data_IF_353414017159
#
_entry.id   IF_353414017159
#
_cell.length_a   1.000
_cell.length_b   1.000
_cell.length_c   1.000
_cell.angle_alpha   90.00
_cell.angle_beta   90.00
_cell.angle_gamma   90.00
#
_symmetry.space_group_name_H-M   'P 1'
#
loop_
_entity.id
_entity.type
_entity.pdbx_description
1 polymer ?
#
# COMPACT_ATOMS: atom_id res chain seq x y z
N UNK A 1 3.83 -18.16 3.32
CA UNK A 1 5.30 -16.90 2.83
C UNK A 1 4.65 -15.61 3.55
N UNK A 2 5.10 -14.50 4.01
CA UNK A 2 4.53 -13.35 4.33
C UNK A 2 5.25 -12.19 2.66
N UNK A 3 3.39 -11.95 2.57
CA UNK A 3 4.16 -10.66 1.33
C UNK A 3 3.34 -9.66 1.38
N UNK A 4 4.26 -8.03 1.03
CA UNK A 4 3.40 -7.30 1.17
C UNK A 4 3.60 -6.82 -0.27
N UNK A 5 2.01 -6.62 -0.91
CA UNK A 5 1.64 -6.25 -2.07
C UNK A 5 1.52 -4.29 -2.20
N UNK A 6 1.84 -3.55 -2.62
CA UNK A 6 1.85 -2.08 -2.78
C UNK A 6 0.88 -2.21 -4.00
N UNK A 7 -0.14 -1.51 -3.71
CA UNK A 7 -1.09 -1.47 -5.10
C UNK A 7 -2.21 0.05 -4.67
N UNK A 8 -2.03 1.32 -5.45
CA UNK A 8 -3.17 2.21 -5.03
C UNK A 8 -3.67 3.10 -5.86
N UNK A 9 -5.02 3.64 -5.91
CA UNK A 9 -5.30 4.51 -6.74
C UNK A 9 -6.37 4.04 -7.57
N UNK A 10 -6.29 3.37 -8.92
CA UNK A 10 -7.28 2.92 -9.51
C UNK A 10 -7.71 1.50 -9.39
N UNK A 11 -8.24 0.83 -9.83
CA UNK A 11 -8.73 -1.05 -10.05
C UNK A 11 -7.95 -1.24 -11.00
N UNK A 12 -7.18 -0.71 -12.18
CA UNK A 12 -6.05 -0.92 -12.60
C UNK A 12 -4.84 -1.45 -12.63
N UNK A 13 -4.96 -1.19 -11.21
CA UNK A 13 -3.41 -1.60 -10.48
C UNK A 13 -4.05 -2.21 -9.24
N UNK A 14 -5.29 -2.38 -8.99
CA UNK A 14 -5.54 -2.71 -7.42
C UNK A 14 -6.21 -4.71 -7.65
N UNK A 15 -6.82 -4.68 -8.84
CA UNK A 15 -7.11 -5.68 -8.94
C UNK A 15 -6.19 -6.62 -9.41
N UNK A 16 -5.17 -6.93 -10.54
CA UNK A 16 -4.24 -7.40 -10.66
C UNK A 16 -3.27 -7.78 -9.30
N UNK A 17 -3.18 -6.56 -8.26
CA UNK A 17 -2.56 -7.17 -6.90
C UNK A 17 -3.42 -8.26 -6.49
N UNK A 18 -4.67 -7.98 -6.42
CA UNK A 18 -5.81 -9.38 -5.59
C UNK A 18 -5.56 -10.21 -6.19
N UNK A 19 -5.66 -10.28 -7.68
CA UNK A 19 -5.48 -11.65 -8.71
C UNK A 19 -4.19 -12.36 -7.93
N UNK A 20 -2.85 -11.74 -7.63
CA UNK A 20 -1.43 -12.11 -7.35
C UNK A 20 -1.84 -12.81 -5.69
N UNK A 21 -2.20 -11.80 -4.89
CA UNK A 21 -2.64 -12.24 -3.82
C UNK A 21 -3.56 -13.83 -3.63
N UNK A 22 -4.66 -14.10 -4.85
CA UNK A 22 -5.66 -14.83 -4.78
C UNK A 22 -4.69 -16.12 -5.10
N UNK A 23 -3.76 -16.30 -6.20
CA UNK A 23 -2.96 -17.02 -6.85
C UNK A 23 -1.96 -17.59 -5.70
N UNK A 24 -1.11 -17.05 -4.92
CA UNK A 24 -0.43 -16.87 -3.60
C UNK A 24 -1.15 -17.75 -2.54
N UNK A 25 -2.38 -17.24 -2.48
CA UNK A 25 -3.39 -17.96 -1.33
C UNK A 25 -4.02 -19.48 -1.95
N UNK A 26 -3.78 -19.62 -2.63
CA UNK A 26 -4.17 -20.74 -3.30
C UNK A 26 -3.17 -22.19 -3.37
N UNK A 27 -1.90 -21.60 -3.58
CA UNK A 27 -0.95 -22.10 -4.26
C UNK A 27 -0.14 -22.18 -2.54
N UNK A 28 -0.39 -21.65 -1.29
CA UNK A 28 0.50 -21.68 -0.16
C UNK A 28 -0.97 -20.80 0.65
N UNK A 29 -2.00 -21.96 1.20
CA UNK A 29 -2.72 -21.48 1.68
C UNK A 29 -2.29 -20.42 3.37
N UNK A 30 -1.68 -21.12 3.75
CA UNK A 30 -0.80 -20.40 4.88
C UNK A 30 -0.27 -19.23 5.03
N UNK A 31 0.16 -18.29 3.49
CA UNK A 31 0.67 -17.56 3.57
C UNK A 31 0.05 -16.18 4.18
N UNK A 32 0.55 -14.97 4.54
CA UNK A 32 0.06 -13.82 5.25
C UNK A 32 0.43 -12.69 3.83
N UNK A 33 -1.02 -11.93 3.96
CA UNK A 33 -0.68 -10.71 2.70
C UNK A 33 -0.98 -9.80 3.19
N UNK A 34 -0.45 -8.54 3.03
CA UNK A 34 -0.87 -7.42 3.66
C UNK A 34 -0.50 -6.20 2.46
N UNK A 35 -1.87 -5.58 2.09
CA UNK A 35 -1.56 -4.65 1.30
C UNK A 35 -1.12 -2.82 1.81
N UNK A 36 -0.35 -2.42 1.14
CA UNK A 36 -0.22 -0.94 1.29
C UNK A 36 -0.41 -0.20 -0.16
N UNK A 37 -1.33 0.74 0.43
CA UNK A 37 -1.80 1.95 -0.66
C UNK A 37 -2.56 3.43 0.20
N UNK A 38 -3.13 4.16 -0.58
CA UNK A 38 -3.12 5.31 0.12
C UNK A 38 -5.03 5.24 0.67
N UNK A 39 -5.23 6.20 1.69
CA UNK A 39 -6.44 6.41 2.08
C UNK A 39 -7.63 6.79 1.32
N UNK A 40 -7.77 7.15 0.20
CA UNK A 40 -7.93 7.36 -0.70
C UNK A 40 -8.47 7.31 -2.29
N UNK A 41 -7.56 5.98 -2.44
CA UNK A 41 -7.98 5.39 -3.49
C UNK A 41 -8.80 4.58 -3.45
N UNK A 42 -9.30 3.61 -4.93
CA UNK A 42 -10.25 2.41 -4.50
C UNK A 42 -9.74 1.29 -3.71
N UNK A 43 -8.70 1.13 -3.21
CA UNK A 43 -7.86 0.06 -2.64
C UNK A 43 -8.58 0.33 -1.40
N UNK A 44 -9.09 1.01 -0.85
CA UNK A 44 -9.91 1.16 0.95
C UNK A 44 -10.90 0.47 0.98
N UNK A 45 -11.94 0.55 -0.67
CA UNK A 45 -13.01 -0.38 -0.61
C UNK A 45 -12.88 -2.09 -1.06
N UNK A 46 -12.07 -2.20 -2.19
CA UNK A 46 -11.52 -3.52 -3.09
C UNK A 46 -10.63 -4.08 -2.34
N UNK A 47 -9.99 -3.93 -1.67
CA UNK A 47 -8.60 -4.96 -1.06
C UNK A 47 -9.57 -5.26 0.91
N UNK A 48 -10.52 -4.50 1.47
CA UNK A 48 -10.96 -5.27 2.41
C UNK A 48 -12.29 -6.09 1.97
N UNK A 49 -12.63 -5.83 0.63
CA UNK A 49 -13.79 -6.52 0.33
C UNK A 49 -13.16 -7.73 -0.24
N UNK A 50 -12.10 -8.01 -0.30
CA UNK A 50 -11.42 -8.75 -1.01
C UNK A 50 -10.71 -10.04 -0.14
N UNK A 51 -11.22 -9.76 1.35
CA UNK A 51 -10.78 -10.38 2.04
C UNK A 51 -8.94 -10.39 2.72
N UNK A 52 -8.27 -9.27 2.52
CA UNK A 52 -7.04 -8.53 2.40
C UNK A 52 -6.85 -7.39 3.89
N UNK A 53 -6.09 -7.38 4.18
CA UNK A 53 -5.30 -6.79 5.21
C UNK A 53 -5.03 -4.95 4.69
N UNK A 54 -5.71 -3.94 4.70
CA UNK A 54 -4.93 -2.86 3.72
C UNK A 54 -4.17 -1.95 5.14
N UNK A 55 -2.95 -1.68 4.89
CA UNK A 55 -2.48 -0.60 5.97
C UNK A 55 -2.71 0.82 5.12
N UNK A 56 -2.66 2.23 5.07
CA UNK A 56 -2.64 2.93 4.67
C UNK A 56 -0.89 3.85 4.85
N UNK A 57 -0.60 5.07 3.80
CA UNK A 57 -0.14 5.35 3.37
C UNK A 57 -0.35 6.98 3.21
N UNK A 58 -0.06 8.28 3.70
CA UNK A 58 -0.35 9.29 2.74
C UNK A 58 0.90 9.54 1.62
N UNK A 59 0.63 9.65 0.13
CA UNK A 59 1.39 10.39 -0.22
C UNK A 59 0.77 11.10 -1.30
N UNK A 60 2.02 12.12 -1.36
CA UNK A 60 1.40 13.44 -2.19
C UNK A 60 2.50 13.91 -3.25
N UNK A 61 1.68 13.99 -4.92
CA UNK A 61 2.74 14.65 -5.73
C UNK A 61 3.74 15.71 -5.26
N UNK A 62 4.90 15.94 -6.01
CA UNK A 62 5.51 16.79 -5.40
C UNK A 62 5.17 18.29 -6.62
N UNK A 63 4.96 19.40 -6.95
CA UNK A 63 4.53 20.11 -7.91
C UNK A 63 6.19 20.76 -8.07
N UNK A 64 5.92 21.74 -9.10
CA UNK A 64 7.65 21.85 -9.98
C UNK A 64 7.73 23.59 -9.02
N UNK A 65 6.43 24.22 -9.00
CA UNK A 65 6.39 25.00 -7.75
C UNK A 65 7.53 24.82 -6.42
N UNK A 66 8.09 26.00 -6.70
CA UNK A 66 8.73 26.17 -4.42
C UNK A 66 7.97 26.86 -4.05
N UNK A 67 6.52 26.17 -3.17
CA UNK A 67 5.50 26.66 -2.55
C UNK A 67 5.36 25.96 -1.15
N UNK A 68 4.73 26.91 -0.02
CA UNK A 68 4.57 26.59 1.58
C UNK A 68 3.46 25.08 0.64
N UNK A 69 2.86 24.91 -0.28
CA UNK A 69 1.72 23.76 -0.22
C UNK A 69 2.68 22.48 -0.33
N UNK A 70 4.00 22.77 -1.33
CA UNK A 70 4.94 22.05 -1.76
C UNK A 70 5.72 21.18 -0.47
N UNK A 71 5.88 22.43 0.23
CA UNK A 71 7.07 22.00 1.55
C UNK A 71 6.01 21.06 2.37
N UNK A 72 5.13 21.53 2.85
CA UNK A 72 3.88 20.59 3.57
C UNK A 72 3.71 19.43 3.08
N UNK A 73 3.97 18.39 1.59
CA UNK A 73 3.92 17.39 0.55
C UNK A 73 5.24 16.71 0.83
N UNK A 74 6.09 17.53 0.66
CA UNK A 74 7.55 17.15 1.25
C UNK A 74 7.17 16.45 2.47
N UNK A 75 6.87 17.06 3.52
CA UNK A 75 7.15 17.15 5.22
C UNK A 75 5.95 15.52 5.17
N UNK A 76 4.83 15.68 4.90
CA UNK A 76 4.12 14.27 4.78
C UNK A 76 4.51 13.06 3.99
N UNK A 77 5.16 13.35 2.51
CA UNK A 77 6.10 12.35 2.34
C UNK A 77 6.69 11.36 3.22
N UNK A 78 8.06 12.35 3.73
CA UNK A 78 8.89 12.13 4.48
C UNK A 78 8.29 11.06 5.70
N UNK A 79 7.19 11.48 6.46
CA UNK A 79 6.32 10.65 7.54
C UNK A 79 5.92 9.70 6.74
N UNK A 80 5.59 9.53 6.04
CA UNK A 80 5.06 8.33 5.16
C UNK A 80 5.88 6.95 4.84
N UNK A 81 6.93 7.78 4.36
CA UNK A 81 8.24 7.05 4.31
C UNK A 81 8.78 5.97 5.46
N UNK A 82 8.76 6.54 6.65
CA UNK A 82 9.18 6.36 8.24
C UNK A 82 7.71 5.18 8.25
N UNK A 83 6.84 5.59 8.16
CA UNK A 83 5.60 4.74 8.44
C UNK A 83 5.62 3.50 7.49
N UNK A 84 5.98 3.73 6.50
CA UNK A 84 6.68 2.37 5.35
C UNK A 84 7.01 1.44 6.21
N UNK A 85 8.31 1.96 6.15
CA UNK A 85 9.40 1.61 7.05
C UNK A 85 9.19 0.65 8.50
N UNK A 86 8.18 1.31 9.34
CA UNK A 86 7.47 0.47 10.63
C UNK A 86 6.73 -0.50 10.08
N UNK A 87 5.91 -0.55 9.26
CA UNK A 87 4.96 -1.37 8.51
C UNK A 87 5.17 -2.94 7.93
N UNK A 88 6.81 -2.40 6.97
CA UNK A 88 7.75 -3.05 6.82
C UNK A 88 8.44 -4.28 8.24
N UNK A 89 8.81 -3.87 8.64
CA UNK A 89 9.52 -3.88 9.73
C UNK A 89 8.99 -4.80 10.73
N UNK A 90 7.66 -4.61 10.88
CA UNK A 90 6.75 -4.97 11.77
C UNK A 90 6.03 -6.55 10.79
N UNK A 91 5.47 -5.96 9.79
CA UNK A 91 5.46 -7.32 9.02
C UNK A 91 6.56 -8.79 8.70
N UNK A 92 7.52 -7.96 8.38
CA UNK A 92 8.48 -9.02 8.12
C UNK A 92 8.50 -9.93 7.09
N UNK A 93 8.17 -9.29 5.92
CA UNK A 93 7.72 -10.30 4.40
C UNK A 93 9.03 -10.42 4.09
N UNK A 94 8.15 -11.78 3.68
CA UNK A 94 9.84 -12.46 2.66
C UNK A 94 9.37 -11.83 1.15
N UNK A 95 9.00 -11.05 0.37
CA UNK A 95 9.05 -10.32 -0.68
C UNK A 95 7.77 -9.31 -0.68
#
# INVERSE_FOLDING_TARGET
>A
MRVIISAAGTGGHINPGIAIANKIKKEEPNSEILFIGTSRGLETDLVPRAGYELKTLEAYGLKKEISFTNFKNILKTINSSRLAKKYIKEFKPDV
#
